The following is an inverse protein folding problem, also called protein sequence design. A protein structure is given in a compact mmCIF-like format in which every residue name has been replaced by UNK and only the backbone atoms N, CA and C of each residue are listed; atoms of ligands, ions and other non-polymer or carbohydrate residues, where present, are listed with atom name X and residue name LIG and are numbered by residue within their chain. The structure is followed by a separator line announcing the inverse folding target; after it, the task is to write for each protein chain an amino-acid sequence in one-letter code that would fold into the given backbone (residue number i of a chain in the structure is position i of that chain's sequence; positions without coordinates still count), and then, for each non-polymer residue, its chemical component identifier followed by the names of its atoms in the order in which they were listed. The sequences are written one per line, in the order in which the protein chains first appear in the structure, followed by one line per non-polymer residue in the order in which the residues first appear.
data_IF_602308076607
#
_entry.id   IF_602308076607
#
_cell.length_a   1.000
_cell.length_b   1.000
_cell.length_c   1.000
_cell.angle_alpha   90.00
_cell.angle_beta   90.00
_cell.angle_gamma   90.00
#
_symmetry.space_group_name_H-M   'P 1'
#
loop_
_entity.id
_entity.type
_entity.pdbx_description
1 polymer ?
#
# COMPACT_ATOMS: atom_id res chain seq x y z
N UNK A 1 6.72 -42.64 -5.47
CA UNK A 1 7.02 -41.89 -4.72
C UNK A 1 7.15 -40.41 -5.75
N UNK A 2 6.39 -39.48 -5.64
CA UNK A 2 6.12 -38.01 -6.97
C UNK A 2 6.72 -37.07 -5.62
N UNK A 3 8.09 -36.60 -6.26
CA UNK A 3 8.24 -35.25 -5.44
C UNK A 3 7.63 -34.06 -6.17
N UNK A 4 6.78 -33.51 -5.21
CA UNK A 4 6.14 -32.09 -5.37
C UNK A 4 7.35 -30.83 -5.26
N UNK A 5 7.91 -30.62 -6.56
CA UNK A 5 9.02 -29.23 -6.39
C UNK A 5 7.71 -28.07 -6.13
N UNK A 6 8.31 -27.37 -4.88
CA UNK A 6 7.77 -25.86 -4.34
C UNK A 6 8.31 -25.26 -5.04
N UNK A 7 7.46 -24.41 -6.55
CA UNK A 7 8.34 -22.70 -6.79
C UNK A 7 8.37 -21.67 -5.81
N UNK A 8 9.74 -22.07 -5.80
CA UNK A 8 9.84 -20.31 -5.05
C UNK A 8 9.64 -19.24 -5.54
N UNK A 9 8.50 -18.12 -5.43
CA UNK A 9 8.28 -16.73 -6.13
C UNK A 9 9.36 -16.04 -5.77
N UNK A 10 11.05 -15.93 -7.03
CA UNK A 10 11.59 -15.09 -6.56
C UNK A 10 11.18 -13.45 -7.63
N UNK A 11 11.42 -12.69 -6.61
CA UNK A 11 10.94 -11.38 -6.75
C UNK A 11 11.67 -10.85 -7.62
N UNK A 12 11.20 -11.01 -9.12
CA UNK A 12 11.60 -10.29 -10.25
C UNK A 12 11.67 -8.96 -10.78
N UNK A 13 12.66 -7.97 -10.58
CA UNK A 13 12.12 -6.65 -10.74
C UNK A 13 11.96 -6.29 -12.24
N UNK A 14 10.46 -6.31 -12.30
CA UNK A 14 9.89 -6.28 -13.36
C UNK A 14 10.05 -4.20 -14.23
N UNK A 15 11.24 -4.64 -14.77
CA UNK A 15 11.75 -3.50 -16.18
C UNK A 15 10.96 -3.96 -16.92
N UNK A 16 9.32 -3.66 -16.77
CA UNK A 16 8.29 -3.31 -17.72
C UNK A 16 8.41 -1.53 -18.05
N UNK A 17 8.90 -1.11 -19.47
CA UNK A 17 8.04 0.56 -19.22
C UNK A 17 7.18 0.96 -17.77
N UNK A 18 7.35 2.56 -17.84
CA UNK A 18 6.55 3.01 -16.75
C UNK A 18 4.87 3.02 -17.97
N UNK A 19 4.70 1.56 -18.09
CA UNK A 19 3.07 1.14 -18.83
C UNK A 19 2.15 2.05 -17.62
N UNK A 20 1.10 3.16 -18.55
CA UNK A 20 0.09 3.51 -17.95
C UNK A 20 -0.79 2.68 -16.88
N UNK A 21 -0.07 3.03 -15.80
CA UNK A 21 -0.86 1.66 -15.07
C UNK A 21 -1.88 2.70 -14.24
N UNK A 22 -2.86 2.65 -14.46
CA UNK A 22 -4.36 2.86 -14.35
C UNK A 22 -4.47 2.10 -13.45
N UNK A 23 -5.20 3.19 -11.92
CA UNK A 23 -5.72 2.84 -10.59
C UNK A 23 -7.35 3.31 -10.13
N UNK A 24 -7.35 3.31 -9.59
CA UNK A 24 -8.40 3.56 -8.14
C UNK A 24 -8.02 4.67 -7.92
N UNK A 25 -8.37 6.34 -7.92
CA UNK A 25 -7.92 7.28 -6.82
C UNK A 25 -8.78 6.50 -5.80
N UNK A 26 -8.07 7.45 -4.62
CA UNK A 26 -8.99 7.62 -3.20
C UNK A 26 -8.43 8.88 -2.23
N UNK A 27 -8.84 9.04 -1.68
CA UNK A 27 -8.24 9.99 -0.35
C UNK A 27 -7.61 9.41 0.67
N UNK A 28 -6.63 9.53 1.34
CA UNK A 28 -5.70 9.72 2.50
C UNK A 28 -6.61 10.43 3.66
N UNK A 29 -6.97 9.86 4.84
CA UNK A 29 -7.45 9.53 5.84
C UNK A 29 -5.96 9.80 6.94
N UNK A 30 -6.38 10.77 7.65
CA UNK A 30 -4.94 11.03 8.96
C UNK A 30 -5.61 11.68 10.00
N UNK A 31 -5.38 10.90 11.27
CA UNK A 31 -5.88 12.01 12.08
C UNK A 31 -5.50 13.35 12.53
N UNK A 32 -6.65 14.08 12.65
CA UNK A 32 -6.82 15.47 12.62
C UNK A 32 -5.69 16.26 13.65
N UNK A 33 -5.70 15.46 14.86
CA UNK A 33 -5.38 16.09 16.08
C UNK A 33 -3.94 15.22 16.70
N UNK A 34 -3.17 13.88 15.85
CA UNK A 34 -2.07 14.09 15.56
C UNK A 34 -0.83 14.78 14.65
N UNK A 35 0.71 14.76 15.29
CA UNK A 35 1.18 15.18 14.32
C UNK A 35 1.78 14.14 13.10
N UNK A 36 2.12 14.12 12.00
CA UNK A 36 2.67 13.65 11.21
C UNK A 36 3.60 11.93 11.51
N UNK A 37 2.97 10.77 11.70
CA UNK A 37 3.66 9.47 11.61
C UNK A 37 4.42 9.09 10.71
N UNK A 38 4.53 9.71 9.76
CA UNK A 38 4.62 9.15 8.33
C UNK A 38 6.13 8.64 8.25
N UNK A 39 7.12 9.67 9.16
CA UNK A 39 8.50 9.90 8.92
C UNK A 39 8.63 10.71 7.14
N UNK A 40 7.88 11.41 6.34
CA UNK A 40 8.25 12.08 5.30
C UNK A 40 7.58 11.01 3.83
N UNK A 41 6.42 9.71 4.77
CA UNK A 41 5.89 9.09 3.62
C UNK A 41 4.84 9.92 2.84
N UNK A 42 4.45 9.08 2.02
CA UNK A 42 3.34 9.56 1.23
C UNK A 42 1.79 10.46 1.54
N UNK A 43 1.59 9.53 3.04
CA UNK A 43 0.63 10.17 3.46
C UNK A 43 0.91 11.80 4.51
N UNK A 44 2.42 12.07 4.60
CA UNK A 44 2.43 13.30 5.03
C UNK A 44 2.79 14.65 4.20
N UNK A 45 2.94 14.17 2.83
CA UNK A 45 2.82 14.82 1.34
C UNK A 45 1.96 14.84 0.16
N UNK A 46 0.69 14.24 0.21
CA UNK A 46 -0.30 14.04 -0.75
C UNK A 46 -1.49 14.08 0.48
N UNK A 47 -2.88 14.23 -0.04
CA UNK A 47 -3.90 13.83 0.58
C UNK A 47 -4.91 12.77 -0.40
N UNK A 48 -4.31 12.49 -1.99
CA UNK A 48 -4.70 11.28 -2.35
C UNK A 48 -3.49 10.38 -2.98
N UNK A 49 -3.88 9.22 -3.22
CA UNK A 49 -3.16 8.49 -3.95
C UNK A 49 -3.76 7.60 -5.14
N UNK A 50 -3.46 6.77 -5.94
CA UNK A 50 -4.00 5.76 -6.85
C UNK A 50 -3.53 4.43 -6.58
N UNK A 51 -4.95 3.87 -6.35
CA UNK A 51 -4.80 2.54 -6.21
C UNK A 51 -4.22 1.24 -7.43
N UNK A 52 -3.33 0.80 -7.36
CA UNK A 52 -2.67 -0.08 -8.95
C UNK A 52 -2.54 -1.39 -8.39
N UNK A 53 -2.79 -2.62 -9.76
CA UNK A 53 -2.51 -3.68 -9.39
C UNK A 53 -3.38 -4.55 -9.50
N UNK A 54 -2.98 -5.83 -9.99
CA UNK A 54 -3.99 -6.79 -10.30
C UNK A 54 -5.11 -6.86 -9.70
N UNK A 55 -5.92 -6.49 -8.47
CA UNK A 55 -6.76 -6.43 -7.62
C UNK A 55 -7.92 -5.64 -8.16
N UNK A 56 -7.03 -4.38 -8.59
CA UNK A 56 -7.69 -3.13 -8.77
C UNK A 56 -8.39 -3.56 -9.90
N UNK A 57 -8.11 -3.90 -11.06
CA UNK A 57 -8.03 -4.29 -12.06
C UNK A 57 -9.28 -5.20 -12.87
N UNK A 58 -9.22 -6.43 -11.83
CA UNK A 58 -10.27 -7.49 -11.21
C UNK A 58 -11.47 -6.80 -11.06
N UNK A 59 -11.64 -5.77 -10.04
CA UNK A 59 -12.94 -4.59 -9.87
C UNK A 59 -13.15 -3.61 -10.77
N UNK A 60 -12.76 -3.74 -12.19
CA UNK A 60 -12.78 -2.96 -12.93
C UNK A 60 -12.65 -1.35 -12.61
N UNK A 61 -11.54 -1.36 -11.89
CA UNK A 61 -11.03 -0.10 -10.72
C UNK A 61 -10.36 0.45 -11.83
N UNK A 62 -9.56 0.57 -12.20
CA UNK A 62 -8.09 0.85 -12.55
C UNK A 62 -8.68 2.35 -14.04
N UNK A 63 -8.96 3.17 -14.03
CA UNK A 63 -9.50 4.39 -14.23
C UNK A 63 -7.95 5.64 -14.62
N UNK A 64 -7.67 5.86 -13.37
CA UNK A 64 -6.62 7.38 -13.76
C UNK A 64 -5.62 6.63 -13.42
N UNK A 65 -4.39 7.52 -14.42
CA UNK A 65 -3.04 7.15 -13.95
C UNK A 65 -2.90 7.94 -12.65
N UNK A 66 -1.55 7.12 -12.24
CA UNK A 66 -0.77 8.32 -10.66
C UNK A 66 -0.23 8.90 -11.45
N UNK A 67 -0.29 10.17 -10.47
CA UNK A 67 0.93 11.13 -10.95
C UNK A 67 0.93 11.79 -9.28
N UNK A 68 1.98 13.08 -9.34
CA UNK A 68 2.51 13.42 -8.26
C UNK A 68 1.70 13.78 -7.13
N UNK A 69 0.06 14.51 -7.72
CA UNK A 69 -0.11 14.44 -6.74
C UNK A 69 -1.39 13.06 -6.06
N UNK A 70 -1.34 12.02 -6.66
CA UNK A 70 -1.66 11.05 -6.28
C UNK A 70 -0.86 9.58 -6.84
N UNK A 71 -0.15 9.70 -6.06
CA UNK A 71 0.86 8.30 -6.26
C UNK A 71 0.50 7.49 -6.43
N UNK A 72 1.01 6.07 -7.07
CA UNK A 72 0.65 4.49 -7.12
C UNK A 72 1.17 3.81 -5.61
N UNK A 73 0.05 3.77 -5.16
CA UNK A 73 -0.36 2.74 -3.59
C UNK A 73 -0.99 1.18 -4.73
N UNK A 74 -0.07 0.68 -3.51
CA UNK A 74 -0.56 -0.87 -4.63
C UNK A 74 -1.35 -1.53 -3.08
N UNK A 75 -1.84 -2.75 -3.44
CA UNK A 75 -2.79 -3.39 -2.41
C UNK A 75 -2.11 -5.01 -1.68
N UNK A 76 -1.48 -5.18 -0.53
CA UNK A 76 -1.09 -6.21 -0.17
C UNK A 76 -2.11 -7.02 0.42
N UNK A 77 -2.49 -8.10 0.02
CA UNK A 77 -3.32 -9.27 0.88
C UNK A 77 -2.45 -10.05 2.28
N UNK A 78 -3.46 -10.10 3.05
CA UNK A 78 -2.64 -10.89 4.26
C UNK A 78 -3.64 -12.21 4.92
N UNK A 79 -2.57 -12.94 4.47
CA UNK A 79 -3.43 -14.41 5.47
C UNK A 79 -3.96 -14.15 6.71
N UNK A 80 -4.84 -14.42 7.17
CA UNK A 80 -5.99 -14.35 8.04
C UNK A 80 -6.08 -13.00 9.12
N UNK A 81 -5.63 -11.97 8.40
CA UNK A 81 -5.67 -10.23 8.56
C UNK A 81 -6.33 -9.79 7.66
N UNK A 82 -6.54 -8.36 8.02
CA UNK A 82 -6.80 -7.23 7.00
C UNK A 82 -5.80 -7.18 6.19
N UNK A 83 -6.09 -6.59 4.95
CA UNK A 83 -4.78 -6.74 3.75
C UNK A 83 -4.75 -4.47 4.10
N UNK A 84 -3.52 -4.29 3.48
CA UNK A 84 -3.11 -3.12 4.13
C UNK A 84 -2.56 -2.64 2.52
N UNK A 85 -2.54 -1.04 2.00
CA UNK A 85 -1.98 -0.27 1.60
C UNK A 85 -0.64 0.16 1.98
N UNK A 86 0.54 0.01 0.55
CA UNK A 86 1.61 0.28 0.58
C UNK A 86 2.22 1.39 -1.16
N UNK A 87 3.05 2.37 -0.60
CA UNK A 87 3.96 2.62 -1.87
C UNK A 87 3.79 1.22 -2.68
N UNK A 88 3.96 2.05 -4.16
CA UNK A 88 4.01 1.34 -5.34
C UNK A 88 5.90 1.70 -5.65
N UNK A 89 6.49 1.65 -4.55
CA UNK A 89 7.83 1.78 -4.47
C UNK A 89 8.69 1.05 -3.66
N UNK A 90 9.59 0.59 -4.27
CA UNK A 90 10.58 -0.40 -3.43
C UNK A 90 11.88 0.78 -2.83
N UNK A 91 11.89 0.71 -1.47
CA UNK A 91 12.81 0.79 -0.57
C UNK A 91 13.88 0.20 -0.12
N UNK A 92 14.75 -0.47 -0.79
CA UNK A 92 15.76 -1.27 -0.50
C UNK A 92 16.90 -0.61 0.78
N UNK A 93 17.14 0.54 0.74
CA UNK A 93 18.35 1.14 1.89
C UNK A 93 17.14 1.58 3.41
N UNK A 94 15.91 1.10 3.26
CA UNK A 94 15.03 1.82 4.62
C UNK A 94 14.63 0.16 5.02
N UNK A 95 13.80 0.38 6.27
CA UNK A 95 13.00 -0.89 6.94
C UNK A 95 11.96 -0.18 6.53
N UNK A 96 10.47 -0.85 6.32
CA UNK A 96 9.69 -0.78 5.81
C UNK A 96 9.04 -1.24 4.66
N UNK A 97 7.55 -0.88 4.39
CA UNK A 97 6.77 -0.13 4.74
C UNK A 97 6.04 -0.54 6.10
N UNK A 98 6.07 0.28 7.31
CA UNK A 98 5.00 0.50 8.46
C UNK A 98 3.93 1.21 8.66
N UNK A 99 3.21 0.80 9.35
CA UNK A 99 2.18 1.77 9.85
C UNK A 99 2.34 2.97 10.09
N UNK A 100 2.06 4.17 9.59
CA UNK A 100 2.05 6.14 10.14
C UNK A 100 0.77 5.80 10.64
N UNK A 101 -0.47 5.01 11.00
CA UNK A 101 -1.52 5.28 11.61
C UNK A 101 -2.44 6.40 10.42
N UNK A 102 -2.01 6.45 8.81
CA UNK A 102 -3.13 6.82 8.43
C UNK A 102 -3.99 5.86 7.19
N UNK A 103 -4.99 6.20 6.74
CA UNK A 103 -6.09 4.96 6.26
C UNK A 103 -5.97 5.81 4.48
N UNK A 104 -6.74 4.81 3.66
CA UNK A 104 -7.01 5.30 2.54
C UNK A 104 -8.30 4.94 1.97
N UNK A 105 -9.42 5.51 1.62
CA UNK A 105 -10.65 5.58 1.61
C UNK A 105 -11.28 6.10 0.28
N UNK A 106 -12.65 5.65 -0.04
CA UNK A 106 -13.17 6.08 -1.62
C UNK A 106 -14.80 5.47 -0.92
N UNK A 107 -15.85 6.68 -1.22
CA UNK A 107 -17.23 6.22 -1.54
C UNK A 107 -17.28 5.29 -2.33
N UNK A 108 -16.46 5.13 -3.51
CA UNK A 108 -16.78 4.17 -4.78
C UNK A 108 -17.10 3.07 -4.88
N UNK A 109 -18.15 2.27 -5.33
CA UNK A 109 -18.39 0.95 -4.78
C UNK A 109 -17.60 0.00 -5.10
N UNK A 110 -16.62 0.05 -6.15
CA UNK A 110 -15.56 -0.60 -6.44
C UNK A 110 -14.46 -0.60 -5.70
N UNK A 111 -14.23 0.42 -4.76
CA UNK A 111 -13.22 0.17 -3.34
C UNK A 111 -14.07 0.05 -2.57
N UNK A 112 -15.51 0.11 -2.21
CA UNK A 112 -15.68 -0.88 -0.61
C UNK A 112 -15.57 -2.52 -0.97
N UNK A 113 -16.10 -2.63 -2.17
CA UNK A 113 -15.47 -4.52 -2.97
C UNK A 113 -14.07 -4.77 -2.59
N UNK A 114 -13.11 -3.90 -3.07
CA UNK A 114 -11.90 -4.20 -2.86
C UNK A 114 -11.40 -4.47 -1.16
N UNK A 115 -12.12 -2.93 -0.52
CA UNK A 115 -11.80 -3.25 1.39
C UNK A 115 -12.23 -4.25 1.20
N UNK A 116 -13.76 -4.99 1.12
CA UNK A 116 -14.03 -6.01 1.59
C UNK A 116 -13.37 -7.55 1.12
N UNK A 117 -12.97 -6.94 0.44
CA UNK A 117 -12.37 -8.70 -0.59
C UNK A 117 -10.90 -8.72 0.91
N UNK A 118 -10.46 -7.06 0.87
CA UNK A 118 -8.91 -7.60 1.45
C UNK A 118 -9.53 -7.57 3.25
N UNK A 119 -10.75 -8.48 3.54
CA UNK A 119 -10.82 -8.27 5.07
C UNK A 119 -11.05 -7.10 5.83
N UNK A 120 -11.10 -6.11 5.11
CA UNK A 120 -11.51 -4.35 5.95
C UNK A 120 -12.76 -3.73 6.01
N UNK A 121 -14.01 -5.02 5.32
CA UNK A 121 -15.07 -5.12 5.54
C UNK A 121 -16.24 -3.74 4.88
N UNK A 122 -15.05 -3.33 4.16
CA UNK A 122 -15.89 -2.02 2.81
C UNK A 122 -15.40 -0.81 3.62
N UNK A 123 -14.59 -0.62 4.57
CA UNK A 123 -13.89 0.56 4.77
C UNK A 123 -12.84 0.93 4.81
N UNK A 124 -12.32 2.04 5.32
CA UNK A 124 -11.08 2.72 5.09
C UNK A 124 -9.56 1.42 4.91
N UNK A 125 -8.91 1.49 4.52
CA UNK A 125 -7.62 0.21 4.26
C UNK A 125 -6.55 1.48 5.26
N UNK A 126 -5.78 0.59 5.86
CA UNK A 126 -4.78 1.03 6.36
C UNK A 126 -3.30 1.51 5.68
N UNK A 127 -3.03 2.52 5.27
CA UNK A 127 -1.73 2.52 4.63
C UNK A 127 -0.43 2.80 5.57
N UNK A 128 0.02 1.90 5.17
CA UNK A 128 1.43 1.09 5.64
C UNK A 128 2.60 2.33 4.55
N UNK A 129 3.30 3.19 5.14
CA UNK A 129 3.96 4.28 4.19
C UNK A 129 5.37 5.15 5.14
N UNK A 130 5.42 4.33 6.31
CA UNK A 130 6.16 4.86 6.66
C UNK A 130 7.64 3.95 6.81
N UNK A 131 9.19 4.88 6.89
CA UNK A 131 9.79 3.67 6.45
C UNK A 131 11.13 4.39 7.15
N UNK A 132 12.10 3.67 7.88
CA UNK A 132 13.13 4.11 8.96
C UNK A 132 14.57 3.76 8.37
N UNK A 133 15.37 4.58 8.74
CA UNK A 133 16.92 3.89 8.51
C UNK A 133 16.85 2.63 9.94
N UNK A 134 17.78 1.47 9.06
CA UNK A 134 18.04 0.38 10.14
C UNK A 134 18.25 1.18 11.54
N UNK A 135 19.58 2.08 11.71
CA UNK A 135 19.81 3.21 12.74
C UNK A 135 18.04 3.72 13.79
N UNK A 136 17.75 3.97 12.67
CA UNK A 136 16.11 4.42 13.74
C UNK A 136 15.24 3.40 13.94
N UNK A 137 15.23 2.06 13.22
CA UNK A 137 14.33 1.09 13.43
C UNK A 137 14.91 0.20 15.02
N UNK A 138 16.86 0.39 14.80
CA UNK A 138 17.52 -0.33 15.69
C UNK A 138 16.86 0.24 17.40
N UNK A 139 16.65 1.43 17.11
CA UNK A 139 16.85 2.53 18.45
C UNK A 139 15.13 2.31 19.02
N UNK A 140 14.00 2.10 18.06
CA UNK A 140 13.01 1.66 18.73
C UNK A 140 12.56 0.51 18.79
N UNK A 141 13.57 -0.50 18.35
CA UNK A 141 13.00 -1.62 18.87
C UNK A 141 14.34 -2.25 19.76
N UNK A 142 14.79 -1.83 20.09
CA UNK A 142 15.59 -1.81 21.72
C UNK A 142 15.18 -2.15 23.03
N UNK A 143 13.98 -2.01 23.07
CA UNK A 143 13.67 -1.59 24.34
C UNK A 143 12.37 -2.57 24.46
N UNK A 144 12.66 -4.22 23.93
CA UNK A 144 11.93 -5.35 24.11
C UNK A 144 12.65 -6.36 24.69
#
# INVERSE_FOLDING_TARGET
MTTNTRTTNALTPNTGTQDARRGLRVSILRAADLPDCSNGGISGRVTRVTLVGDLVDYYAAAVLEPDEQAPAVRLIERAGMYGIAVPDLARTDRVGPMASGAFVYSSDSRFRALSAHLGCGGSAIPLHDRFETAAQYAALSSDY
#
